data_IF_131960349002
#
_entry.id   IF_131960349002
#
_cell.length_a   1.000
_cell.length_b   1.000
_cell.length_c   1.000
_cell.angle_alpha   90.00
_cell.angle_beta   90.00
_cell.angle_gamma   90.00
#
_symmetry.space_group_name_H-M   'P 1'
#
loop_
_entity.id
_entity.type
_entity.pdbx_description
1 polymer ?
#
# COMPACT_ATOMS: atom_id res chain seq x y z
N UNK A 1 3.96 -5.21 44.38
CA UNK A 1 4.60 -3.84 43.89
C UNK A 1 5.50 -4.87 42.74
N UNK A 2 5.51 -3.82 41.82
CA UNK A 2 5.95 -4.27 41.01
C UNK A 2 6.37 -5.06 39.78
N UNK A 3 5.17 -5.24 38.29
CA UNK A 3 6.16 -4.89 36.94
C UNK A 3 6.85 -5.88 36.79
N UNK A 4 6.94 -6.63 35.82
CA UNK A 4 6.43 -6.71 34.66
C UNK A 4 5.87 -7.64 33.54
N UNK A 5 4.92 -7.52 33.50
CA UNK A 5 3.86 -8.92 32.34
C UNK A 5 4.78 -8.24 31.11
N UNK A 6 5.89 -9.27 30.87
CA UNK A 6 5.88 -9.56 29.12
C UNK A 6 5.23 -9.11 28.55
N UNK A 7 4.59 -8.41 28.04
CA UNK A 7 3.82 -8.02 26.74
C UNK A 7 4.66 -8.58 25.68
N UNK A 8 4.53 -9.67 25.83
CA UNK A 8 4.91 -10.27 24.43
C UNK A 8 3.25 -10.69 23.51
N UNK A 9 2.84 -9.49 23.41
CA UNK A 9 1.28 -10.37 22.37
C UNK A 9 1.60 -11.23 21.61
N UNK A 10 0.52 -12.05 21.76
CA UNK A 10 0.29 -13.38 21.02
C UNK A 10 0.14 -12.61 19.70
N UNK A 11 0.36 -13.26 18.52
CA UNK A 11 0.12 -12.90 16.77
C UNK A 11 0.72 -12.29 16.26
N UNK A 12 1.95 -12.62 16.04
CA UNK A 12 3.89 -12.48 14.91
C UNK A 12 3.22 -13.29 14.04
N UNK A 13 2.11 -13.15 13.20
CA UNK A 13 1.67 -13.15 12.05
C UNK A 13 0.61 -12.36 11.31
N UNK A 14 0.63 -11.75 11.13
CA UNK A 14 0.20 -10.27 10.43
C UNK A 14 1.05 -9.75 9.79
N UNK A 15 0.88 -10.55 8.01
CA UNK A 15 1.73 -9.92 7.08
C UNK A 15 1.83 -8.15 6.89
N UNK A 16 2.27 -7.53 7.34
CA UNK A 16 2.40 -6.20 7.35
C UNK A 16 2.40 -5.81 5.92
N UNK A 17 1.38 -5.89 4.97
CA UNK A 17 1.59 -5.61 3.40
C UNK A 17 1.41 -4.24 3.26
N UNK A 18 2.68 -3.92 3.01
CA UNK A 18 3.29 -2.38 2.72
C UNK A 18 3.14 -1.94 1.74
N UNK A 19 2.13 -1.40 1.13
CA UNK A 19 1.55 -0.46 0.10
C UNK A 19 2.46 0.75 0.00
N UNK A 20 2.93 0.66 -0.70
CA UNK A 20 4.11 1.99 -0.78
C UNK A 20 2.91 2.49 -2.74
N UNK A 21 3.02 4.07 -2.36
CA UNK A 21 2.30 4.38 -3.42
C UNK A 21 3.64 5.23 -4.32
N UNK A 22 3.91 5.36 -5.19
CA UNK A 22 5.06 5.84 -6.13
C UNK A 22 4.33 6.87 -6.74
N UNK A 23 3.91 8.35 -6.78
CA UNK A 23 3.40 9.59 -6.98
C UNK A 23 4.14 10.73 -7.39
N UNK A 24 3.64 11.91 -8.34
CA UNK A 24 4.31 12.85 -8.37
C UNK A 24 3.36 14.19 -7.51
N UNK A 25 3.59 14.92 -6.94
CA UNK A 25 3.05 16.07 -5.84
C UNK A 25 2.03 17.46 -6.56
N UNK A 26 2.22 16.89 -8.34
CA UNK A 26 1.33 18.05 -8.61
C UNK A 26 0.51 16.50 -9.51
N UNK A 27 -0.64 15.38 -9.04
CA UNK A 27 -1.22 14.39 -9.92
C UNK A 27 -2.41 14.22 -8.86
N UNK A 28 -3.44 15.09 -9.50
CA UNK A 28 -4.87 14.86 -9.16
C UNK A 28 -5.08 12.77 -8.99
N UNK A 29 -4.77 11.95 -9.76
CA UNK A 29 -5.10 10.90 -9.45
C UNK A 29 -4.13 10.05 -8.28
N UNK A 30 -2.84 10.67 -8.30
CA UNK A 30 -2.11 10.35 -6.77
C UNK A 30 -3.09 10.99 -5.37
N UNK A 31 -3.41 12.26 -5.48
CA UNK A 31 -4.10 12.60 -4.47
C UNK A 31 -5.99 11.58 -4.11
N UNK A 32 -6.37 11.45 -5.44
CA UNK A 32 -7.39 10.51 -5.06
C UNK A 32 -7.28 8.85 -4.53
N UNK A 33 -6.20 8.54 -4.97
CA UNK A 33 -5.31 7.23 -4.16
C UNK A 33 -4.93 7.29 -3.23
N UNK A 34 -4.69 8.34 -2.29
CA UNK A 34 -3.97 8.68 -0.76
C UNK A 34 -5.27 8.21 -0.32
N UNK A 35 -6.55 9.40 -0.67
CA UNK A 35 -7.59 9.52 -0.16
C UNK A 35 -8.13 8.19 0.56
N UNK A 36 -8.61 7.46 -1.18
CA UNK A 36 -9.01 6.19 -1.45
C UNK A 36 -8.20 5.73 0.21
N UNK A 37 -7.12 5.59 0.37
CA UNK A 37 -7.00 4.83 1.24
C UNK A 37 -6.99 5.12 2.80
N UNK A 38 -6.64 6.61 3.04
CA UNK A 38 -6.71 7.22 4.48
C UNK A 38 -8.05 7.01 4.87
N UNK A 39 -9.31 7.10 4.16
CA UNK A 39 -10.54 6.61 4.20
C UNK A 39 -10.90 6.05 4.57
N UNK A 40 -10.54 4.40 4.43
CA UNK A 40 -9.94 3.11 5.06
C UNK A 40 -9.34 2.75 6.11
N UNK A 41 -8.74 3.91 6.54
CA UNK A 41 -7.70 3.66 7.58
C UNK A 41 -6.40 2.76 7.53
N UNK A 42 -6.13 2.25 6.33
CA UNK A 42 -5.31 1.77 5.33
C UNK A 42 -3.72 2.86 5.96
N UNK A 43 -2.88 1.76 6.18
CA UNK A 43 -1.30 2.17 6.11
C UNK A 43 -0.58 2.10 5.00
N UNK A 44 -0.26 3.09 4.12
CA UNK A 44 0.25 3.02 2.98
C UNK A 44 1.81 4.50 3.19
N UNK A 45 2.50 3.99 2.47
CA UNK A 45 3.42 4.49 2.17
C UNK A 45 3.61 5.69 0.82
N UNK A 46 3.51 6.89 0.98
CA UNK A 46 3.44 8.05 -0.49
C UNK A 46 5.11 7.92 -0.42
N UNK A 47 5.44 7.79 -1.58
CA UNK A 47 7.26 8.16 -2.22
C UNK A 47 6.68 8.97 -3.49
N UNK A 48 7.83 9.86 -3.45
CA UNK A 48 7.41 11.14 -4.79
C UNK A 48 8.43 10.39 -5.80
N UNK A 49 7.60 10.24 -6.83
CA UNK A 49 8.61 9.50 -7.79
C UNK A 49 9.68 10.78 -8.09
N UNK A 50 10.92 10.04 -8.45
CA UNK A 50 12.00 11.43 -8.98
C UNK A 50 12.71 10.53 -10.50
N UNK A 51 13.13 11.17 -11.08
CA UNK A 51 14.09 10.01 -12.05
C UNK A 51 14.78 8.97 -11.66
N UNK A 52 15.44 9.15 -10.46
CA UNK A 52 16.25 7.70 -10.12
C UNK A 52 15.09 6.47 -9.73
N UNK A 53 14.30 7.34 -9.52
CA UNK A 53 12.94 6.09 -8.66
C UNK A 53 12.43 5.74 -10.00
N UNK A 54 11.94 6.47 -10.88
CA UNK A 54 11.36 6.17 -12.16
C UNK A 54 12.10 5.05 -12.95
N UNK A 55 13.57 5.16 -12.48
CA UNK A 55 14.65 4.07 -13.75
C UNK A 55 14.72 2.61 -12.26
N UNK A 56 14.70 3.32 -11.49
CA UNK A 56 15.01 1.78 -10.38
C UNK A 56 13.17 1.13 -10.56
N UNK A 57 12.38 1.62 -10.82
CA UNK A 57 11.11 0.79 -10.99
C UNK A 57 10.71 0.27 -12.57
N UNK A 58 11.93 0.77 -13.42
CA UNK A 58 11.93 0.55 -14.85
C UNK A 58 12.91 -0.90 -14.79
N UNK A 59 14.23 -1.04 -13.98
CA UNK A 59 15.09 -2.28 -13.55
C UNK A 59 14.44 -3.34 -13.10
N UNK A 60 13.78 -2.72 -11.89
CA UNK A 60 13.25 -3.83 -10.89
C UNK A 60 11.86 -4.42 -11.36
N UNK A 61 11.49 -3.29 -11.76
CA UNK A 61 9.63 -4.30 -11.93
C UNK A 61 9.16 -4.49 -13.74
N UNK A 62 9.47 -3.12 -14.26
CA UNK A 62 9.12 -3.36 -15.70
C UNK A 62 9.50 -2.13 -16.29
N UNK A 63 10.39 -1.91 -17.77
CA UNK A 63 10.09 -0.68 -18.42
C UNK A 63 8.78 -0.16 -19.25
N UNK A 64 7.82 -0.95 -19.01
CA UNK A 64 6.64 -0.62 -19.61
C UNK A 64 5.83 0.53 -18.54
N UNK A 65 6.59 0.91 -17.37
CA UNK A 65 6.06 1.89 -16.67
C UNK A 65 6.45 2.92 -17.00
N UNK A 66 5.38 3.61 -17.82
CA UNK A 66 5.46 4.87 -18.31
C UNK A 66 4.74 5.73 -17.67
N UNK A 67 3.42 5.48 -16.38
CA UNK A 67 2.43 6.31 -16.17
C UNK A 67 2.58 6.12 -14.43
N UNK A 68 2.08 7.17 -13.89
CA UNK A 68 2.09 7.36 -12.56
C UNK A 68 0.44 7.80 -12.31
N UNK A 69 0.06 6.96 -11.19
CA UNK A 69 0.58 6.37 -9.97
C UNK A 69 1.06 4.86 -10.24
N UNK A 70 2.13 4.56 -9.69
CA UNK A 70 2.83 3.45 -9.66
C UNK A 70 2.34 2.80 -8.35
N UNK A 71 2.11 1.60 -8.08
CA UNK A 71 1.42 1.18 -6.82
C UNK A 71 2.43 0.02 -6.39
N UNK A 72 2.74 -0.65 -5.62
CA UNK A 72 4.04 -1.64 -5.32
C UNK A 72 3.15 -2.15 -4.02
N UNK A 73 2.68 -3.25 -3.55
CA UNK A 73 2.70 -4.24 -2.54
C UNK A 73 3.26 -5.15 -1.85
N UNK A 74 3.79 -5.19 -0.72
CA UNK A 74 5.13 -6.03 -0.13
C UNK A 74 6.14 -6.31 -1.08
N UNK A 75 6.34 -5.08 -1.68
CA UNK A 75 7.46 -5.18 -2.73
C UNK A 75 7.02 -5.85 -4.48
N UNK A 76 5.55 -5.90 -4.23
CA UNK A 76 5.42 -6.62 -5.92
C UNK A 76 4.55 -5.48 -6.02
N UNK A 77 5.24 -5.49 -7.63
CA UNK A 77 4.07 -3.96 -8.59
C UNK A 77 2.55 -4.89 -9.17
N UNK A 78 1.59 -4.24 -8.90
CA UNK A 78 0.37 -4.16 -9.27
C UNK A 78 -0.49 -3.37 -9.57
N UNK A 79 0.14 -2.30 -9.87
CA UNK A 79 -0.10 -1.65 -11.45
C UNK A 79 -0.08 -0.22 -10.99
N UNK A 80 -1.54 0.25 -11.50
CA UNK A 80 -1.90 1.79 -11.37
C UNK A 80 -2.64 2.06 -10.53
N UNK A 81 -3.72 3.15 -10.26
CA UNK A 81 -4.60 3.94 -9.47
C UNK A 81 -5.71 2.31 -9.85
N UNK A 82 -6.28 2.22 -11.04
CA UNK A 82 -7.05 0.91 -10.87
C UNK A 82 -6.68 0.01 -9.99
N UNK A 83 -5.42 -0.71 -10.67
CA UNK A 83 -5.14 -1.95 -9.80
C UNK A 83 -4.92 -2.10 -8.20
N UNK A 84 -5.04 -0.55 -7.86
CA UNK A 84 -4.90 -0.32 -6.30
C UNK A 84 -6.48 -0.73 -5.94
N UNK A 85 -7.28 0.00 -7.05
CA UNK A 85 -8.56 0.25 -6.15
C UNK A 85 -9.12 -1.57 -6.24
N UNK A 86 -8.80 -1.93 -7.46
CA UNK A 86 -9.08 -3.80 -7.78
C UNK A 86 -8.29 -4.79 -6.41
N UNK A 87 -7.06 -4.18 -5.91
CA UNK A 87 -6.67 -4.37 -4.77
C UNK A 87 -6.70 -4.69 -3.65
N UNK A 88 -7.33 -2.92 -3.45
CA UNK A 88 -7.87 -3.20 -1.94
C UNK A 88 -9.50 -3.62 -1.52
N UNK A 89 -10.25 -3.35 -3.08
CA UNK A 89 -11.24 -4.46 -2.80
C UNK A 89 -11.24 -6.16 -2.54
N UNK A 90 -10.53 -6.48 -3.34
CA UNK A 90 -10.19 -8.05 -3.51
C UNK A 90 -9.43 -8.11 -2.27
N UNK A 91 -8.91 -7.65 -1.78
CA UNK A 91 -7.97 -8.15 -0.38
C UNK A 91 -8.64 -7.24 0.81
N UNK A 92 -9.04 -5.99 1.27
CA UNK A 92 -9.99 -5.53 2.39
C UNK A 92 -11.31 -5.82 2.03
N UNK A 93 -11.94 -6.22 3.06
CA UNK A 93 -13.34 -6.37 3.22
C UNK A 93 -13.56 -5.47 3.96
N UNK A 94 -14.70 -4.32 3.77
CA UNK A 94 -14.83 -3.48 4.26
C UNK A 94 -16.63 -4.10 5.35
N UNK A 95 -16.65 -4.75 6.36
CA UNK A 95 -17.97 -4.56 6.87
C UNK A 95 -18.02 -3.80 8.28
N UNK A 96 -18.97 -2.51 8.16
CA UNK A 96 -19.67 -1.88 9.05
C UNK A 96 -18.21 -1.37 10.12
N UNK A 97 -17.90 -0.22 9.16
CA UNK A 97 -16.73 0.38 10.15
C UNK A 97 -15.27 -0.30 10.56
N UNK A 98 -14.76 -1.13 10.06
CA UNK A 98 -13.94 -2.05 10.74
C UNK A 98 -13.19 -2.36 9.05
N UNK A 99 -11.99 -2.08 8.82
CA UNK A 99 -10.70 -2.50 7.64
C UNK A 99 -10.47 -3.83 7.83
N UNK A 100 -10.89 -4.89 7.78
CA UNK A 100 -9.84 -6.12 7.86
C UNK A 100 -9.60 -6.83 6.48
N UNK A 101 -8.65 -7.06 6.30
CA UNK A 101 -7.15 -7.87 5.77
C UNK A 101 -8.07 -9.32 5.41
N UNK A 102 -8.21 -9.93 4.33
CA UNK A 102 -8.90 -11.15 3.82
C UNK A 102 -7.02 -12.00 3.44
N UNK A 103 -7.21 -12.45 4.63
CA UNK A 103 -5.82 -13.44 5.06
C UNK A 103 -6.48 -14.78 3.91
N UNK A 104 -6.42 -14.38 2.97
CA UNK A 104 -6.16 -15.75 1.90
C UNK A 104 -4.86 -17.04 2.59
N UNK A 105 -5.38 -17.51 3.13
CA UNK A 105 -4.91 -18.89 3.78
C UNK A 105 -4.23 -20.33 3.01
#
# INVERSE_FOLDING_TARGET
MHFMRRKISNDDRIGECMIVLYGKTDCNYCDLAKQYLESRNITFQYVTTTPDIVQMLHENFSPSIKTVPVVVVDGAWIGGYSELMSYINENYTIEGNKTMQILKG
#
